data_IF_806282398801
#
_entry.id   IF_806282398801
#
_cell.length_a   1.000
_cell.length_b   1.000
_cell.length_c   1.000
_cell.angle_alpha   90.00
_cell.angle_beta   90.00
_cell.angle_gamma   90.00
#
_symmetry.space_group_name_H-M   'P 1'
#
loop_
_entity.id
_entity.type
_entity.pdbx_description
1 polymer ?
#
# COMPACT_ATOMS: atom_id res chain seq x y z
N UNK A 1 -6.79 7.86 23.62
CA UNK A 1 -7.09 7.26 22.28
C UNK A 1 -5.82 6.48 22.01
N UNK A 2 -6.45 5.16 22.25
CA UNK A 2 -5.71 3.79 22.08
C UNK A 2 -5.40 3.48 21.06
N UNK A 3 -3.95 3.48 20.34
CA UNK A 3 -4.00 3.15 19.16
C UNK A 3 -4.14 1.40 19.13
N UNK A 4 -5.07 1.23 18.41
CA UNK A 4 -5.21 -0.38 17.97
C UNK A 4 -4.06 -1.43 18.56
N UNK A 5 -4.18 -2.34 19.14
CA UNK A 5 -3.05 -2.83 20.04
C UNK A 5 -2.48 -4.07 18.99
N UNK A 6 -1.48 -4.12 19.34
CA UNK A 6 -0.68 -4.63 18.42
C UNK A 6 -1.46 -5.81 18.02
N UNK A 7 -1.84 -6.74 18.69
CA UNK A 7 -2.68 -7.87 18.48
C UNK A 7 -3.78 -7.58 17.72
N UNK A 8 -4.44 -6.60 17.12
CA UNK A 8 -5.49 -6.61 16.23
C UNK A 8 -4.88 -6.30 15.01
N UNK A 9 -3.29 -5.79 14.87
CA UNK A 9 -2.10 -5.39 13.36
C UNK A 9 -2.42 -7.20 13.17
N UNK A 10 -1.88 -7.90 13.96
CA UNK A 10 -1.37 -9.19 14.06
C UNK A 10 -2.63 -10.32 13.50
N UNK A 11 -4.02 -10.08 13.98
CA UNK A 11 -4.99 -10.78 13.33
C UNK A 11 -4.95 -10.60 12.20
N UNK A 12 -5.02 -9.53 11.50
CA UNK A 12 -5.15 -9.11 9.92
C UNK A 12 -4.11 -9.71 9.60
N UNK A 13 -2.78 -9.75 9.54
CA UNK A 13 -1.63 -10.92 8.96
C UNK A 13 -2.47 -11.98 8.77
N UNK A 14 -2.50 -12.48 10.36
CA UNK A 14 -2.70 -13.79 10.12
C UNK A 14 -4.31 -14.81 9.73
N UNK A 15 -4.85 -14.10 9.38
CA UNK A 15 -6.24 -14.38 8.35
C UNK A 15 -5.84 -13.97 7.00
N UNK A 16 -4.65 -13.14 6.58
CA UNK A 16 -4.64 -13.10 4.88
C UNK A 16 -3.10 -13.63 4.60
N UNK A 17 -3.04 -15.22 5.06
CA UNK A 17 -2.39 -16.17 4.92
C UNK A 17 -0.90 -15.49 3.68
N UNK A 18 -0.07 -14.71 4.20
CA UNK A 18 0.96 -14.04 3.08
C UNK A 18 1.86 -15.36 2.84
N UNK A 19 1.66 -15.79 1.27
CA UNK A 19 2.54 -16.71 0.48
C UNK A 19 3.80 -16.45 0.36
N UNK A 20 3.69 -15.80 0.89
CA UNK A 20 6.06 -15.64 0.70
C UNK A 20 6.54 -16.78 1.71
N UNK A 21 6.79 -17.58 1.68
CA UNK A 21 7.53 -18.57 2.59
C UNK A 21 8.58 -17.79 2.97
N UNK A 22 9.08 -17.22 3.79
CA UNK A 22 10.35 -16.90 4.03
C UNK A 22 10.27 -16.33 5.64
N UNK A 23 10.69 -17.19 6.60
CA UNK A 23 10.79 -16.81 7.66
C UNK A 23 12.02 -15.60 7.85
N UNK A 24 11.24 -14.20 8.58
CA UNK A 24 12.28 -13.29 8.67
C UNK A 24 11.82 -11.92 7.40
N UNK A 25 10.97 -11.87 6.54
CA UNK A 25 10.67 -11.46 5.63
C UNK A 25 10.03 -9.81 5.88
N UNK A 26 10.45 -8.43 5.40
CA UNK A 26 9.48 -7.76 4.97
C UNK A 26 8.62 -8.19 3.31
N UNK A 27 7.24 -7.37 3.85
CA UNK A 27 6.67 -7.47 3.04
C UNK A 27 6.93 -6.51 2.00
N UNK A 28 7.21 -6.04 0.70
CA UNK A 28 7.39 -4.59 0.21
C UNK A 28 5.74 -4.25 -0.70
N UNK A 29 5.56 -3.49 -0.38
CA UNK A 29 4.62 -2.73 -0.91
C UNK A 29 4.24 -3.00 -2.82
N UNK A 30 4.88 -2.78 -3.13
CA UNK A 30 4.92 -2.62 -4.38
C UNK A 30 5.34 -4.08 -5.43
N UNK A 31 6.15 -4.74 -4.58
CA UNK A 31 6.32 -6.34 -4.91
C UNK A 31 4.75 -7.20 -4.43
N UNK A 32 4.51 -6.66 -3.57
CA UNK A 32 2.85 -7.43 -3.60
C UNK A 32 1.77 -6.69 -4.45
N UNK A 33 1.66 -5.92 -4.75
CA UNK A 33 1.33 -4.84 -5.62
C UNK A 33 1.15 -5.38 -7.01
N UNK A 34 2.47 -5.94 -7.37
CA UNK A 34 2.48 -6.90 -8.67
C UNK A 34 2.75 -8.39 -8.69
N UNK A 35 2.04 -8.39 -7.01
CA UNK A 35 1.98 -10.03 -7.34
C UNK A 35 0.41 -10.40 -7.46
N UNK A 36 -0.69 -9.44 -6.67
CA UNK A 36 -1.90 -9.07 -7.01
C UNK A 36 -2.35 -8.64 -8.37
N UNK A 37 -1.54 -7.98 -8.96
CA UNK A 37 -1.82 -7.57 -10.42
C UNK A 37 -2.15 -9.21 -11.29
N UNK A 38 -0.87 -9.85 -10.64
CA UNK A 38 -1.32 -11.03 -11.51
C UNK A 38 -2.43 -12.49 -10.91
N UNK A 39 -2.43 -12.15 -9.74
CA UNK A 39 -3.56 -12.65 -9.06
C UNK A 39 -5.01 -12.44 -9.68
N UNK A 40 -5.21 -11.10 -9.75
CA UNK A 40 -6.50 -10.85 -10.17
C UNK A 40 -7.38 -11.49 -11.21
N UNK A 41 -6.86 -12.14 -12.37
CA UNK A 41 -7.58 -13.36 -13.38
C UNK A 41 -8.06 -14.41 -12.69
N UNK A 42 -7.39 -14.94 -11.81
CA UNK A 42 -7.48 -16.23 -11.23
C UNK A 42 -8.34 -16.02 -9.53
N UNK A 43 -8.64 -15.15 -8.95
CA UNK A 43 -8.55 -14.58 -7.97
C UNK A 43 -8.79 -13.74 -7.20
N UNK A 44 -10.19 -12.79 -8.01
CA UNK A 44 -10.11 -11.15 -7.79
C UNK A 44 -10.46 -10.96 -5.95
N UNK A 45 -11.17 -12.17 -5.39
CA UNK A 45 -11.35 -11.59 -3.89
C UNK A 45 -10.51 -11.78 -3.22
N UNK A 46 -9.36 -12.87 -3.17
CA UNK A 46 -7.95 -13.09 -2.57
C UNK A 46 -7.42 -11.55 -3.13
N UNK A 47 -7.20 -11.17 -4.14
CA UNK A 47 -6.94 -9.67 -4.46
C UNK A 47 -7.03 -8.56 -3.97
N UNK A 48 -8.45 -8.28 -3.86
CA UNK A 48 -8.64 -7.13 -3.33
C UNK A 48 -8.60 -7.36 -1.59
N UNK A 49 -8.84 -8.79 -0.86
CA UNK A 49 -8.18 -8.84 0.48
C UNK A 49 -6.51 -8.24 0.58
N UNK A 50 -5.45 -8.35 0.04
CA UNK A 50 -4.39 -8.53 -0.23
C UNK A 50 -3.98 -7.06 -0.36
N UNK A 51 -4.97 -6.46 -1.82
CA UNK A 51 -4.70 -4.94 -1.85
C UNK A 51 -5.49 -3.85 -0.40
N UNK A 52 -6.21 -4.36 0.11
CA UNK A 52 -6.99 -3.98 1.74
C UNK A 52 -5.66 -3.57 2.56
N UNK A 53 -4.55 -4.53 2.83
CA UNK A 53 -3.78 -5.15 3.46
C UNK A 53 -2.50 -4.01 2.82
N UNK A 54 -2.45 -3.72 1.62
CA UNK A 54 -1.75 -2.93 1.33
C UNK A 54 -2.34 -1.46 1.25
N UNK A 55 -3.51 -1.11 1.30
CA UNK A 55 -3.27 0.19 2.14
C UNK A 55 -3.47 0.42 4.00
N UNK A 56 -3.94 -0.73 4.39
CA UNK A 56 -3.25 -0.19 5.83
C UNK A 56 -2.03 0.39 6.12
N UNK A 57 -0.93 0.11 5.03
CA UNK A 57 -0.01 0.54 5.36
C UNK A 57 0.56 2.47 4.39
N UNK A 58 -0.85 3.01 4.09
CA UNK A 58 -0.92 4.23 3.52
C UNK A 58 -1.40 5.06 5.05
N UNK A 59 -0.94 6.45 5.13
CA UNK A 59 -0.51 7.48 5.69
C UNK A 59 -1.64 8.54 5.19
N UNK A 60 -2.19 9.27 6.50
CA UNK A 60 -3.07 9.82 6.06
C UNK A 60 -2.55 11.11 4.80
N UNK A 61 -1.44 11.66 4.93
CA UNK A 61 -0.75 12.31 3.88
C UNK A 61 -0.93 12.00 2.59
N UNK A 62 -1.25 10.02 2.41
CA UNK A 62 -0.71 9.96 1.25
C UNK A 62 -0.11 9.37 0.80
N UNK A 63 1.51 9.10 1.31
CA UNK A 63 2.40 8.13 1.25
C UNK A 63 1.85 7.06 1.53
N UNK A 64 3.19 6.24 1.60
CA UNK A 64 3.06 4.69 1.79
C UNK A 64 4.25 4.35 2.23
N UNK A 65 4.24 3.36 2.97
CA UNK A 65 5.13 2.54 3.51
C UNK A 65 6.10 1.58 2.74
N UNK A 66 7.28 1.09 2.44
CA UNK A 66 8.17 0.81 1.15
C UNK A 66 8.02 -1.05 1.93
N UNK A 67 8.23 -1.18 3.18
CA UNK A 67 8.00 -2.72 3.61
C UNK A 67 6.69 -2.47 4.94
N UNK A 68 6.10 -3.67 4.91
CA UNK A 68 5.38 -4.10 5.98
C UNK A 68 6.28 -5.18 6.75
N UNK A 69 6.25 -5.21 8.14
CA UNK A 69 6.52 -6.42 8.92
C UNK A 69 5.81 -7.24 9.44
N UNK A 70 5.26 -8.42 9.56
CA UNK A 70 4.24 -9.18 9.61
C UNK A 70 4.81 -9.48 11.14
N UNK A 71 5.72 -9.44 11.83
CA UNK A 71 6.50 -9.89 12.91
C UNK A 71 6.81 -8.39 13.81
N UNK A 72 5.66 -8.74 15.34
CA UNK A 72 5.85 -7.63 16.25
C UNK A 72 7.36 -7.29 16.92
N UNK A 73 7.50 -5.91 16.75
CA UNK A 73 8.57 -5.32 17.49
C UNK A 73 9.50 -4.64 16.01
N UNK A 74 8.89 -4.56 14.73
CA UNK A 74 9.54 -4.30 13.17
C UNK A 74 8.73 -3.19 13.27
N UNK A 75 9.91 -1.78 13.15
CA UNK A 75 8.85 -0.53 12.55
C UNK A 75 9.35 -0.56 11.15
N UNK A 76 8.46 -0.25 10.49
CA UNK A 76 8.75 0.35 8.85
C UNK A 76 10.07 0.85 8.56
N UNK A 77 11.00 0.76 7.33
CA UNK A 77 12.17 1.96 7.51
C UNK A 77 11.29 2.90 6.83
N UNK A 78 11.71 4.19 7.50
CA UNK A 78 11.26 5.26 7.10
C UNK A 78 12.06 6.10 6.20
N UNK A 79 11.54 5.11 5.04
CA UNK A 79 11.77 5.88 3.48
C UNK A 79 10.78 5.94 2.50
N UNK A 80 10.48 7.45 2.18
CA UNK A 80 9.60 7.36 1.63
C UNK A 80 10.10 7.27 -0.25
N UNK A 81 9.31 6.23 -1.09
CA UNK A 81 9.49 6.11 -2.13
C UNK A 81 8.48 6.93 -3.32
N UNK A 82 8.94 7.41 -4.54
CA UNK A 82 7.97 8.05 -4.89
C UNK A 82 7.06 7.33 -5.43
N UNK A 83 7.06 6.03 -5.62
CA UNK A 83 5.93 5.00 -6.58
C UNK A 83 4.98 4.35 -5.38
N UNK A 84 5.22 3.77 -4.57
CA UNK A 84 4.61 2.97 -3.59
C UNK A 84 3.31 3.08 -3.29
N UNK A 85 2.83 4.38 -3.31
CA UNK A 85 1.30 4.91 -2.99
C UNK A 85 0.70 4.65 -4.32
N UNK A 86 1.10 5.16 -5.79
CA UNK A 86 1.23 5.12 -7.34
C UNK A 86 0.83 3.59 -7.02
N UNK A 87 1.09 2.48 -6.87
CA UNK A 87 1.07 1.22 -6.56
C UNK A 87 -0.24 0.77 -6.26
N UNK A 88 -0.43 1.28 -5.21
CA UNK A 88 -1.91 1.19 -4.70
C UNK A 88 -3.22 2.00 -5.75
N UNK A 89 -2.74 2.83 -6.29
CA UNK A 89 -3.79 3.40 -7.31
C UNK A 89 -3.99 2.25 -8.53
N UNK A 90 -2.92 1.92 -9.20
CA UNK A 90 -2.81 1.14 -10.25
C UNK A 90 -3.46 0.08 -10.08
N UNK A 91 -3.13 -0.66 -8.92
CA UNK A 91 -3.59 -2.37 -8.30
C UNK A 91 -5.36 -2.11 -8.06
N UNK A 92 -5.56 -0.94 -7.54
CA UNK A 92 -6.78 -1.12 -7.44
C UNK A 92 -7.53 -0.34 -9.03
N UNK A 93 -7.30 0.15 -9.61
CA UNK A 93 -8.32 0.29 -11.45
C UNK A 93 -7.76 -1.59 -12.11
N UNK A 94 -7.08 -1.94 -11.72
CA UNK A 94 -7.18 -3.34 -12.38
C UNK A 94 -7.96 -4.10 -11.63
N UNK A 95 -8.15 -4.04 -10.57
CA UNK A 95 -9.33 -4.41 -9.60
C UNK A 95 -10.73 -4.10 -10.59
N UNK A 96 -11.39 -2.78 -10.11
CA UNK A 96 -11.96 -2.32 -10.85
C UNK A 96 -12.51 -2.95 -12.00
N UNK A 97 -11.87 -2.77 -12.65
CA UNK A 97 -11.99 -3.28 -14.43
C UNK A 97 -12.38 -4.56 -14.26
N UNK A 98 -11.80 -5.64 -13.57
CA UNK A 98 -11.87 -6.82 -13.68
C UNK A 98 -13.41 -7.35 -13.16
N UNK A 99 -13.51 -6.48 -11.91
CA UNK A 99 -15.13 -6.33 -11.20
C UNK A 99 -16.47 -5.91 -11.57
N UNK A 100 -15.90 -5.03 -12.83
CA UNK A 100 -16.58 -4.10 -13.26
C UNK A 100 -17.76 -3.59 -12.45
N UNK A 101 -17.58 -2.99 -11.52
CA UNK A 101 -18.45 -1.96 -10.81
C UNK A 101 -17.44 -1.61 -10.13
N UNK A 102 -18.17 -0.12 -9.37
CA UNK A 102 -16.73 0.59 -8.51
C UNK A 102 -17.37 0.41 -7.03
N UNK A 103 -17.67 -0.58 -6.40
CA UNK A 103 -18.73 -0.85 -5.32
C UNK A 103 -17.19 -0.96 -4.28
N UNK A 104 -16.03 -1.48 -4.74
CA UNK A 104 -15.05 -1.54 -4.35
C UNK A 104 -14.02 0.09 -3.40
N UNK A 105 -14.90 0.90 -4.08
CA UNK A 105 -14.06 2.31 -4.18
C UNK A 105 -14.79 2.63 -2.80
N UNK A 106 -16.11 2.55 -1.92
CA UNK A 106 -16.39 2.34 -1.21
C UNK A 106 -16.14 1.86 0.53
N UNK A 107 -15.52 0.57 0.11
CA UNK A 107 -15.14 -0.38 1.17
C UNK A 107 -14.06 0.93 2.23
N UNK A 108 -14.02 0.38 3.08
CA UNK A 108 -13.54 1.70 4.16
C UNK A 108 -12.18 0.75 5.08
N UNK A 109 -11.19 1.09 4.78
CA UNK A 109 -10.09 0.88 5.26
C UNK A 109 -9.06 1.70 6.16
N UNK A 110 -8.40 1.14 7.06
CA UNK A 110 -7.47 2.26 8.24
C UNK A 110 -6.20 2.45 7.68
N UNK A 111 -5.92 3.68 8.26
CA UNK A 111 -4.62 4.17 7.65
C UNK A 111 -3.71 3.66 8.38
N UNK A 112 -1.99 3.78 8.55
CA UNK A 112 -1.30 3.30 8.89
C UNK A 112 -0.95 3.91 10.36
N UNK A 113 -1.36 5.40 10.08
CA UNK A 113 -1.22 6.49 11.53
C UNK A 113 -2.80 6.53 12.07
N UNK A 114 -3.54 5.81 11.89
CA UNK A 114 -4.83 5.60 12.43
C UNK A 114 -6.00 6.44 11.65
N UNK A 115 -7.33 6.30 11.66
CA UNK A 115 -8.72 6.98 11.46
C UNK A 115 -9.06 6.21 10.06
N UNK A 116 -9.82 6.18 9.57
CA UNK A 116 -10.09 5.30 8.25
C UNK A 116 -11.04 5.88 7.07
N UNK A 117 -10.68 5.66 6.03
CA UNK A 117 -11.35 6.21 4.89
C UNK A 117 -12.09 5.33 4.15
N UNK A 118 -12.61 5.29 2.79
CA UNK A 118 -12.81 4.96 1.42
C UNK A 118 -11.65 4.36 0.62
N UNK A 119 -12.11 3.63 0.01
CA UNK A 119 -10.38 3.09 -0.82
C UNK A 119 -10.26 4.14 -1.88
N UNK A 120 -11.94 4.91 -2.44
CA UNK A 120 -11.69 6.52 -3.00
C UNK A 120 -10.30 7.27 -2.62
N UNK A 121 -11.29 7.36 -1.09
CA UNK A 121 -10.24 8.59 -0.56
C UNK A 121 -8.81 8.14 -0.50
N UNK A 122 -8.41 6.75 -0.33
CA UNK A 122 -7.20 6.44 -0.06
C UNK A 122 -6.27 6.61 -1.67
N UNK A 123 -6.95 6.43 -2.54
CA UNK A 123 -6.56 6.86 -3.80
C UNK A 123 -6.19 8.17 -4.33
N UNK A 124 -7.34 8.90 -3.84
CA UNK A 124 -6.97 10.50 -3.98
C UNK A 124 -6.06 10.66 -3.04
N UNK A 125 -5.81 10.72 -2.13
CA UNK A 125 -4.59 10.55 -1.18
C UNK A 125 -2.95 10.37 -1.82
N UNK A 126 -3.24 9.59 -2.19
CA UNK A 126 -1.82 8.62 -3.05
C UNK A 126 -1.73 10.30 -4.18
N UNK A 127 -2.33 10.43 -5.14
CA UNK A 127 -2.24 11.17 -6.05
C UNK A 127 -2.04 12.88 -5.50
N UNK A 128 -2.76 12.54 -4.64
CA UNK A 128 -2.19 14.31 -3.90
C UNK A 128 -0.84 14.34 -3.31
N UNK A 129 -0.42 12.97 -2.73
CA UNK A 129 1.00 13.07 -2.25
C UNK A 129 1.92 13.29 -3.56
N UNK A 130 1.58 12.73 -4.61
CA UNK A 130 2.06 12.64 -5.53
C UNK A 130 2.22 14.20 -6.26
N UNK A 131 1.50 14.95 -6.50
CA UNK A 131 1.16 16.16 -6.68
C UNK A 131 1.45 17.23 -5.86
N UNK A 132 1.45 17.31 -4.49
CA UNK A 132 2.28 18.15 -3.53
C UNK A 132 4.00 17.82 -3.59
N UNK A 133 4.33 16.77 -4.29
CA UNK A 133 6.00 16.34 -4.44
C UNK A 133 6.62 16.53 -6.05
N UNK A 134 6.05 17.45 -6.36
CA UNK A 134 6.81 18.05 -7.83
C UNK A 134 8.23 18.98 -7.49
N UNK A 135 9.10 18.68 -8.51
CA UNK A 135 10.42 19.66 -8.48
C UNK A 135 10.00 20.79 -9.49
N UNK A 136 10.86 21.65 -10.04
CA UNK A 136 10.91 22.96 -10.72
C UNK A 136 10.06 22.78 -11.96
N UNK A 137 10.19 21.74 -12.56
CA UNK A 137 9.74 21.11 -14.02
C UNK A 137 8.18 20.56 -13.81
N UNK A 138 7.87 20.46 -12.71
CA UNK A 138 6.30 19.85 -12.99
C UNK A 138 6.66 17.87 -12.94
N UNK A 139 7.63 17.53 -12.84
CA UNK A 139 7.49 16.49 -12.51
C UNK A 139 7.68 16.19 -10.88
N UNK A 140 7.27 14.71 -10.59
CA UNK A 140 7.13 14.03 -9.51
C UNK A 140 8.57 14.08 -8.84
N UNK A 141 8.90 13.98 -7.78
CA UNK A 141 10.22 14.28 -6.84
C UNK A 141 10.74 12.36 -6.91
N UNK A 142 11.99 11.85 -6.83
CA UNK A 142 11.93 10.77 -7.08
C UNK A 142 12.10 10.58 -5.20
N UNK A 143 12.06 11.29 -4.52
CA UNK A 143 12.77 10.70 -2.90
C UNK A 143 13.23 9.93 -2.41
N UNK A 144 13.33 9.24 -1.57
CA UNK A 144 13.86 8.27 -1.35
C UNK A 144 14.35 7.18 -2.54
N UNK A 145 14.07 7.11 -3.17
CA UNK A 145 14.10 6.22 -4.41
C UNK A 145 12.82 6.02 -5.03
N UNK A 146 12.46 5.60 -6.42
CA UNK A 146 11.51 4.96 -7.02
C UNK A 146 11.70 3.01 -7.08
N UNK A 147 11.07 2.66 -8.14
CA UNK A 147 11.42 1.53 -8.69
C UNK A 147 12.52 0.72 -8.41
N UNK A 148 14.10 1.51 -9.24
CA UNK A 148 15.33 1.61 -8.89
C UNK A 148 15.73 1.70 -7.59
N UNK A 149 15.55 0.84 -6.80
CA UNK A 149 16.62 1.35 -5.13
C UNK A 149 17.88 1.69 -5.17
N UNK A 150 18.41 1.91 -6.48
CA UNK A 150 19.80 1.95 -6.75
C UNK A 150 19.85 3.31 -6.95
N UNK A 151 19.29 4.13 -7.48
CA UNK A 151 19.29 5.38 -8.11
C UNK A 151 18.64 6.49 -6.57
N UNK A 152 19.27 6.48 -5.51
CA UNK A 152 18.95 7.43 -4.63
C UNK A 152 20.00 8.36 -4.90
N UNK A 153 19.60 9.70 -4.68
CA UNK A 153 20.86 11.03 -4.24
C UNK A 153 22.03 10.81 -5.37
N UNK A 154 21.61 11.27 -6.39
CA UNK A 154 22.71 11.98 -7.26
C UNK A 154 22.76 13.08 -7.19
#
# INVERSE_FOLDING_TARGET
MESLSIRAKFSIFKKYKLLRTGTFRSVGVRDTAQDILAMIPFNLRRAKNKLNLLFTQQYRDGHCNHYCFPLEGWEPVKRIHSDNHLWLVMTCYHIIMEEGTLDYLDEVIDFYDGGSATVWEHIKKSIDFCMNNLGENGFPLMLASDWNDMLYKV
#
